data_IF_623609891428
#
_entry.id   IF_623609891428
#
_cell.length_a   1.000
_cell.length_b   1.000
_cell.length_c   1.000
_cell.angle_alpha   90.00
_cell.angle_beta   90.00
_cell.angle_gamma   90.00
#
_symmetry.space_group_name_H-M   'P 1'
#
loop_
_entity.id
_entity.type
_entity.pdbx_description
1 polymer ?
#
# COMPACT_ATOMS: atom_id res chain seq x y z
N UNK A 1 -26.49 -22.69 -26.47
CA UNK A 1 -26.92 -22.83 -24.60
C UNK A 1 -26.12 -23.27 -23.88
N UNK A 2 -24.92 -23.55 -24.14
CA UNK A 2 -23.77 -24.20 -22.87
C UNK A 2 -22.63 -23.40 -22.66
N UNK A 3 -22.89 -21.73 -22.44
CA UNK A 3 -21.84 -20.99 -22.02
C UNK A 3 -22.28 -19.82 -20.40
N UNK A 4 -23.46 -20.00 -19.90
CA UNK A 4 -23.70 -19.26 -18.86
C UNK A 4 -23.38 -20.02 -17.42
N UNK A 5 -23.41 -21.71 -17.32
CA UNK A 5 -23.49 -22.65 -16.37
C UNK A 5 -22.20 -22.58 -15.67
N UNK A 6 -20.72 -22.20 -16.40
CA UNK A 6 -19.65 -22.67 -15.81
C UNK A 6 -19.04 -21.39 -15.04
N UNK A 7 -19.73 -20.04 -15.37
CA UNK A 7 -19.36 -19.17 -14.46
C UNK A 7 -19.59 -18.95 -12.94
N UNK A 8 -20.95 -19.82 -12.41
CA UNK A 8 -21.52 -19.65 -11.80
C UNK A 8 -21.14 -20.50 -10.54
N UNK A 9 -20.28 -22.06 -11.15
CA UNK A 9 -19.80 -22.97 -10.25
C UNK A 9 -18.74 -22.59 -10.15
N UNK A 10 -17.71 -21.41 -10.61
CA UNK A 10 -16.61 -21.37 -9.95
C UNK A 10 -16.16 -19.94 -9.36
N UNK A 11 -17.69 -19.60 -9.01
CA UNK A 11 -18.08 -18.88 -7.71
C UNK A 11 -18.49 -19.41 -6.41
N UNK A 12 -19.65 -20.49 -6.56
CA UNK A 12 -19.84 -21.47 -5.45
C UNK A 12 -18.57 -21.80 -5.28
N UNK A 13 -17.81 -22.79 -5.34
CA UNK A 13 -16.47 -23.67 -5.12
C UNK A 13 -15.44 -22.49 -4.65
N UNK A 14 -15.58 -21.01 -4.92
CA UNK A 14 -15.06 -19.62 -4.10
C UNK A 14 -15.33 -19.47 -2.94
N UNK A 15 -16.75 -20.11 -2.73
CA UNK A 15 -17.35 -19.75 -0.95
C UNK A 15 -17.83 -21.03 -0.49
N UNK A 16 -17.22 -22.12 -1.09
CA UNK A 16 -17.63 -23.38 -0.11
C UNK A 16 -16.53 -24.00 0.36
N UNK A 17 -15.17 -23.94 0.06
CA UNK A 17 -14.06 -24.86 0.41
C UNK A 17 -13.69 -24.25 1.23
N UNK A 18 -13.99 -24.91 2.01
CA UNK A 18 -13.50 -25.27 3.25
C UNK A 18 -12.11 -26.39 3.40
N UNK A 19 -11.15 -26.93 2.09
CA UNK A 19 -10.24 -27.26 1.81
C UNK A 19 -8.84 -26.01 2.00
N UNK A 20 -8.82 -25.09 2.08
CA UNK A 20 -7.38 -24.62 2.71
C UNK A 20 -6.20 -25.90 3.40
N UNK A 21 -6.55 -26.56 3.77
CA UNK A 21 -5.49 -27.71 4.40
C UNK A 21 -4.63 -28.62 3.44
N UNK A 22 -5.04 -28.16 2.45
CA UNK A 22 -3.99 -29.50 1.33
C UNK A 22 -3.04 -29.04 0.55
N UNK A 23 -3.17 -27.02 0.25
CA UNK A 23 -1.73 -26.73 -0.35
C UNK A 23 -0.64 -26.35 0.48
N UNK A 24 -0.96 -26.62 1.84
CA UNK A 24 -0.01 -26.54 3.18
C UNK A 24 0.53 -27.93 3.42
N UNK A 25 0.00 -28.72 2.90
CA UNK A 25 0.57 -30.40 2.90
C UNK A 25 2.38 -29.88 1.91
N UNK A 26 2.31 -29.67 1.02
CA UNK A 26 3.66 -29.52 0.28
C UNK A 26 4.59 -29.40 0.65
N UNK A 27 4.65 -28.21 1.50
CA UNK A 27 5.86 -27.21 2.38
C UNK A 27 6.36 -27.73 3.38
N UNK A 28 6.16 -28.79 4.15
CA UNK A 28 6.81 -29.61 5.39
C UNK A 28 7.32 -30.62 4.65
N UNK A 29 8.42 -29.87 4.18
CA UNK A 29 9.66 -30.90 4.30
C UNK A 29 11.15 -29.82 4.33
N UNK A 30 11.27 -29.41 5.43
CA UNK A 30 12.51 -28.95 6.46
C UNK A 30 11.96 -29.14 7.80
N UNK A 31 13.14 -28.84 8.90
CA UNK A 31 12.52 -29.44 10.20
C UNK A 31 12.25 -29.01 11.44
N UNK A 32 11.18 -29.12 11.97
CA UNK A 32 10.55 -28.64 12.89
C UNK A 32 11.20 -27.65 14.37
N UNK A 33 11.16 -26.71 14.20
CA UNK A 33 10.63 -25.79 15.61
C UNK A 33 9.72 -25.74 15.93
N UNK A 34 9.97 -25.97 17.52
CA UNK A 34 8.07 -26.49 18.00
C UNK A 34 7.04 -25.28 17.63
N UNK A 35 5.44 -25.56 17.16
CA UNK A 35 4.62 -24.50 17.28
C UNK A 35 3.75 -25.33 18.38
N UNK A 36 4.01 -25.76 19.49
CA UNK A 36 3.08 -26.21 20.22
C UNK A 36 2.86 -25.39 21.73
N UNK A 37 3.57 -24.33 21.90
CA UNK A 37 3.33 -23.35 22.60
C UNK A 37 2.35 -22.03 22.50
N UNK A 38 2.07 -22.06 21.60
CA UNK A 38 0.72 -20.88 21.65
C UNK A 38 -0.18 -21.50 21.06
N UNK A 39 -1.37 -22.54 21.59
CA UNK A 39 -2.71 -22.49 21.60
C UNK A 39 -2.96 -23.09 22.96
N UNK A 40 -3.23 -22.45 23.67
CA UNK A 40 -4.14 -22.62 25.26
C UNK A 40 -3.89 -21.82 25.91
N UNK A 41 -5.62 -21.15 26.85
CA UNK A 41 -5.75 -20.32 27.06
C UNK A 41 -6.00 -18.74 26.59
N UNK A 42 -7.15 -18.79 25.97
CA UNK A 42 -7.72 -17.23 25.86
C UNK A 42 -9.81 -17.72 26.20
N UNK A 43 -10.11 -17.90 27.14
CA UNK A 43 -11.09 -17.60 27.59
C UNK A 43 -10.65 -16.91 29.06
N UNK A 44 -11.32 -15.53 29.06
CA UNK A 44 -11.32 -14.31 29.99
C UNK A 44 -12.26 -13.83 29.52
N UNK A 45 -13.61 -13.71 30.12
CA UNK A 45 -14.54 -12.71 30.55
C UNK A 45 -14.05 -11.02 30.50
N UNK A 46 -15.38 -10.46 29.88
CA UNK A 46 -15.59 -9.35 29.60
C UNK A 46 -15.24 -8.50 30.84
N UNK A 47 -14.92 -7.21 30.98
CA UNK A 47 -14.54 -6.57 32.45
C UNK A 47 -13.22 -6.30 32.89
N UNK A 48 -12.13 -5.36 32.24
CA UNK A 48 -11.24 -4.88 33.10
C UNK A 48 -10.70 -3.69 32.64
N UNK A 49 -11.12 -2.49 33.84
CA UNK A 49 -10.65 -1.15 33.52
C UNK A 49 -9.58 -1.18 32.98
N UNK A 50 -9.58 -0.28 31.97
CA UNK A 50 -8.18 0.29 30.73
C UNK A 50 -7.23 0.84 31.73
N UNK A 51 -6.17 0.35 32.14
CA UNK A 51 -4.98 0.49 33.02
C UNK A 51 -3.76 0.71 31.46
N UNK A 52 -3.88 1.62 31.52
CA UNK A 52 -2.86 2.10 29.92
C UNK A 52 -1.52 1.47 29.73
N UNK A 53 -1.48 0.61 29.44
CA UNK A 53 0.01 -0.74 29.30
C UNK A 53 0.96 0.15 28.71
N UNK A 54 1.46 1.45 29.30
CA UNK A 54 2.66 2.06 28.68
C UNK A 54 3.80 1.11 28.53
N UNK A 55 4.10 0.38 27.80
CA UNK A 55 4.97 -0.26 27.24
C UNK A 55 6.16 0.70 27.24
N UNK A 56 7.64 0.35 27.61
CA UNK A 56 8.62 0.65 27.76
C UNK A 56 9.18 1.28 26.55
N UNK A 57 9.18 2.25 26.30
CA UNK A 57 9.52 2.76 24.90
C UNK A 57 11.38 2.93 25.58
N UNK A 58 12.03 3.09 23.96
CA UNK A 58 13.61 3.15 24.78
C UNK A 58 14.18 4.18 24.01
N UNK A 59 15.17 4.94 24.83
CA UNK A 59 15.74 6.19 24.19
C UNK A 59 17.17 5.57 23.64
N UNK A 60 17.80 6.14 22.32
CA UNK A 60 18.34 5.16 21.74
C UNK A 60 20.47 5.86 22.82
N UNK A 61 20.66 5.05 22.58
CA UNK A 61 21.95 5.41 23.31
C UNK A 61 22.87 5.92 22.49
N UNK A 62 23.84 7.01 23.38
CA UNK A 62 24.60 7.41 22.18
C UNK A 62 26.10 6.72 21.47
N UNK A 63 25.92 5.27 22.30
CA UNK A 63 26.33 4.19 21.52
C UNK A 63 26.33 3.95 19.85
N UNK A 64 24.88 3.70 20.52
CA UNK A 64 23.76 3.19 19.29
C UNK A 64 23.61 4.22 18.40
N UNK A 65 23.96 5.45 18.56
CA UNK A 65 23.45 6.72 17.40
C UNK A 65 24.91 6.69 16.85
N UNK A 66 26.08 6.51 17.31
CA UNK A 66 27.14 6.24 16.25
C UNK A 66 27.30 5.01 15.83
N UNK A 67 26.69 4.14 15.79
CA UNK A 67 26.81 2.96 15.02
C UNK A 67 25.45 3.05 14.34
N UNK A 68 24.41 4.06 14.39
CA UNK A 68 23.53 4.44 12.96
C UNK A 68 24.37 5.45 12.50
N UNK A 69 25.59 6.42 12.35
CA UNK A 69 25.97 7.16 11.77
C UNK A 69 27.37 6.88 10.93
N UNK A 70 27.98 5.57 11.43
CA UNK A 70 29.14 5.01 11.26
C UNK A 70 28.21 3.87 9.71
N UNK A 71 27.27 3.28 10.42
CA UNK A 71 26.77 2.27 9.21
C UNK A 71 26.17 3.10 8.02
N UNK A 72 25.57 4.42 7.93
CA UNK A 72 25.49 5.07 6.81
C UNK A 72 26.16 5.61 6.20
N UNK A 73 27.53 5.94 7.06
CA UNK A 73 28.64 6.60 6.53
C UNK A 73 29.35 5.66 5.48
N UNK A 74 28.93 4.69 5.89
CA UNK A 74 29.95 3.24 5.42
C UNK A 74 29.02 1.91 4.38
N UNK A 75 27.78 2.49 4.02
CA UNK A 75 26.89 2.08 3.66
C UNK A 75 26.85 0.41 4.13
N UNK A 76 26.60 0.45 5.28
CA UNK A 76 26.37 -0.68 5.95
C UNK A 76 25.11 -0.58 6.81
N UNK A 77 24.85 -2.31 7.24
CA UNK A 77 23.05 -2.47 8.23
C UNK A 77 23.43 -2.74 9.42
N UNK A 78 22.82 -1.96 10.48
CA UNK A 78 22.67 -2.60 11.31
C UNK A 78 22.93 -3.95 11.69
N UNK A 79 23.21 -4.21 13.23
CA UNK A 79 23.28 -5.51 13.65
C UNK A 79 21.34 -6.01 13.79
N UNK A 80 21.49 -7.05 13.79
CA UNK A 80 20.46 -7.48 14.11
C UNK A 80 19.76 -7.50 15.74
N UNK A 81 20.11 -7.40 16.74
CA UNK A 81 19.97 -6.70 17.77
C UNK A 81 19.07 -5.14 17.60
N UNK A 82 20.42 -4.44 16.99
CA UNK A 82 20.34 -3.23 17.33
C UNK A 82 19.43 -2.45 16.85
N UNK A 83 18.49 -3.12 15.24
CA UNK A 83 17.02 -2.85 14.61
C UNK A 83 16.15 -3.47 15.34
N UNK A 84 16.15 -4.76 15.87
CA UNK A 84 15.00 -5.20 16.92
C UNK A 84 14.60 -5.03 18.23
N UNK A 85 15.86 -3.92 18.85
CA UNK A 85 15.32 -2.66 19.81
C UNK A 85 15.09 -1.77 19.02
N UNK A 86 15.22 -0.95 18.32
CA UNK A 86 15.15 0.21 17.57
C UNK A 86 13.28 -0.13 16.93
N UNK A 87 12.91 -1.35 16.53
CA UNK A 87 11.82 -1.74 15.81
C UNK A 87 10.92 -2.00 16.91
N UNK A 88 11.43 -2.63 18.32
CA UNK A 88 10.37 -2.44 19.81
C UNK A 88 10.22 -0.98 20.09
N UNK A 89 11.26 -0.45 19.89
CA UNK A 89 10.82 1.16 20.63
C UNK A 89 9.34 2.02 19.87
N UNK A 90 9.89 1.48 18.74
CA UNK A 90 8.94 2.60 17.73
C UNK A 90 7.48 1.56 17.48
N UNK A 91 7.32 0.53 17.56
CA UNK A 91 6.16 -0.22 18.09
C UNK A 91 5.01 0.00 19.35
N UNK A 92 6.23 -0.48 20.35
CA UNK A 92 5.98 0.61 21.79
C UNK A 92 5.16 1.87 21.47
N UNK A 93 5.88 2.84 21.21
CA UNK A 93 5.52 4.13 20.48
C UNK A 93 4.03 4.40 20.06
N UNK A 94 4.03 3.44 19.00
CA UNK A 94 2.62 3.68 17.89
C UNK A 94 1.61 3.20 18.98
N UNK A 95 1.91 2.06 19.83
CA UNK A 95 0.57 1.38 20.82
C UNK A 95 0.33 2.14 21.50
N UNK A 96 1.03 3.20 21.89
CA UNK A 96 1.28 4.05 23.46
C UNK A 96 0.41 4.72 22.95
N UNK A 97 0.50 5.38 21.87
CA UNK A 97 -0.55 6.80 21.32
C UNK A 97 -1.97 6.33 21.00
N UNK A 98 -1.68 5.30 19.92
CA UNK A 98 -2.57 4.91 20.04
C UNK A 98 -3.91 4.37 21.01
N UNK A 99 -3.13 3.76 22.37
CA UNK A 99 -3.68 3.48 23.62
C UNK A 99 -4.42 5.21 24.13
N UNK A 100 -3.37 6.12 24.10
CA UNK A 100 -3.64 7.47 24.51
C UNK A 100 -4.85 8.01 23.96
N UNK A 101 -4.72 8.06 22.44
CA UNK A 101 -5.31 8.46 21.57
C UNK A 101 -6.78 8.07 22.05
N UNK A 102 -7.27 6.67 22.30
CA UNK A 102 -8.86 5.54 21.92
C UNK A 102 -9.15 6.33 23.74
N UNK A 103 -7.93 6.34 25.04
CA UNK A 103 -8.48 6.91 25.96
C UNK A 103 -9.26 8.02 26.14
N UNK A 104 -8.48 9.36 25.34
CA UNK A 104 -8.65 10.18 24.93
C UNK A 104 -10.56 10.19 24.69
N UNK A 105 -10.46 9.83 23.47
CA UNK A 105 -11.44 9.98 22.58
C UNK A 105 -12.38 8.86 22.62
N UNK A 106 -13.69 8.53 23.38
CA UNK A 106 -14.28 7.24 23.91
C UNK A 106 -15.04 6.71 22.36
N UNK A 107 -15.32 7.35 21.26
CA UNK A 107 -15.86 7.12 20.59
C UNK A 107 -14.89 6.18 19.12
N UNK A 108 -14.06 6.25 19.77
CA UNK A 108 -12.97 5.15 18.93
C UNK A 108 -12.83 3.57 18.78
N UNK A 109 -13.93 3.34 20.14
CA UNK A 109 -14.30 2.37 20.11
C UNK A 109 -15.04 1.78 19.04
N UNK A 110 -15.74 2.50 18.49
CA UNK A 110 -16.79 1.95 18.23
C UNK A 110 -16.16 2.04 16.15
N UNK A 111 -14.85 1.06 16.52
CA UNK A 111 -14.34 1.46 15.15
C UNK A 111 -15.35 0.69 13.68
N UNK A 112 -16.23 -0.77 13.78
CA UNK A 112 -16.68 -0.56 12.83
C UNK A 112 -17.89 0.51 11.88
N UNK A 113 -18.60 1.27 12.92
CA UNK A 113 -19.16 2.30 12.90
C UNK A 113 -18.75 3.58 12.16
N UNK A 114 -17.47 3.64 12.24
CA UNK A 114 -16.68 4.62 11.86
C UNK A 114 -15.97 4.20 10.73
N UNK A 115 -15.73 2.87 10.66
CA UNK A 115 -14.92 2.53 9.03
C UNK A 115 -16.25 2.78 8.06
N UNK A 116 -17.63 2.14 8.54
CA UNK A 116 -18.90 2.51 7.30
C UNK A 116 -19.04 3.98 7.26
N UNK A 117 -19.45 4.64 8.55
CA UNK A 117 -19.64 6.03 8.40
C UNK A 117 -18.65 6.68 7.40
N UNK A 118 -17.26 6.45 7.52
CA UNK A 118 -16.25 7.09 6.61
C UNK A 118 -16.51 6.54 5.33
N UNK A 119 -16.65 5.38 5.20
CA UNK A 119 -17.42 4.26 3.49
C UNK A 119 -18.69 5.09 3.04
N UNK A 120 -19.38 5.39 3.70
CA UNK A 120 -20.87 6.07 2.81
C UNK A 120 -20.55 7.31 2.71
N UNK A 121 -19.68 8.01 3.49
CA UNK A 121 -19.59 9.69 3.62
C UNK A 121 -19.16 9.66 2.10
N UNK A 122 -17.84 9.16 2.12
CA UNK A 122 -17.48 9.07 0.93
C UNK A 122 -17.70 8.79 -0.67
N UNK A 123 -18.78 7.63 -0.35
CA UNK A 123 -19.52 7.32 -1.83
C UNK A 123 -20.62 8.15 -2.01
N UNK A 124 -21.18 9.21 -0.69
CA UNK A 124 -22.41 10.16 -0.75
C UNK A 124 -21.57 11.24 -1.29
N UNK A 125 -20.18 11.41 -1.15
CA UNK A 125 -19.53 12.82 -1.55
C UNK A 125 -19.13 12.45 -3.06
N UNK A 126 -18.69 11.38 -3.29
CA UNK A 126 -18.19 11.06 -5.25
C UNK A 126 -19.79 11.34 -5.52
N UNK A 127 -21.20 10.49 -5.40
CA UNK A 127 -22.37 10.75 -6.29
C UNK A 127 -22.80 12.16 -6.15
N UNK A 128 -22.73 13.02 -5.13
CA UNK A 128 -22.88 14.36 -4.78
C UNK A 128 -22.34 15.37 -5.58
N UNK A 129 -21.03 15.31 -5.68
CA UNK A 129 -20.20 15.95 -6.91
C UNK A 129 -20.25 15.55 -8.39
N UNK A 130 -20.57 14.50 -8.75
CA UNK A 130 -20.97 13.84 -9.68
C UNK A 130 -22.22 14.74 -10.42
N UNK A 131 -23.38 14.13 -9.14
CA UNK A 131 -24.41 15.29 -9.71
C UNK A 131 -24.29 16.15 -10.13
N UNK A 132 -23.34 17.05 -9.50
CA UNK A 132 -23.30 18.97 -9.56
C UNK A 132 -22.48 19.33 -11.18
N UNK A 133 -21.57 18.07 -11.04
CA UNK A 133 -21.05 17.82 -12.57
C UNK A 133 -21.75 17.91 -13.40
N UNK A 134 -22.70 16.80 -13.95
CA UNK A 134 -23.60 16.45 -14.28
C UNK A 134 -24.58 17.42 -14.98
N UNK A 135 -25.06 17.98 -13.89
CA UNK A 135 -26.19 19.07 -13.71
C UNK A 135 -25.21 20.81 -14.42
N UNK A 136 -23.94 20.63 -14.86
CA UNK A 136 -23.64 21.69 -15.04
C UNK A 136 -23.93 22.76 -13.79
N UNK A 137 -23.68 22.68 -12.95
CA UNK A 137 -23.38 23.26 -11.50
C UNK A 137 -22.04 22.99 -11.00
N UNK A 138 -20.74 22.78 -11.38
CA UNK A 138 -19.89 22.14 -11.47
C UNK A 138 -18.83 21.83 -12.21
N UNK A 139 -17.68 22.98 -12.46
CA UNK A 139 -16.45 22.78 -12.96
C UNK A 139 -15.42 21.53 -13.28
N UNK A 140 -15.05 21.09 -14.29
CA UNK A 140 -14.64 19.61 -14.27
C UNK A 140 -13.37 19.85 -13.71
N UNK A 141 -12.71 21.39 -13.44
CA UNK A 141 -11.34 21.32 -13.01
C UNK A 141 -11.49 21.39 -10.93
N UNK A 142 -12.43 21.58 -11.03
CA UNK A 142 -13.44 21.29 -9.18
C UNK A 142 -13.64 19.81 -9.23
N UNK A 143 -14.21 19.70 -10.25
CA UNK A 143 -15.00 18.50 -9.75
C UNK A 143 -14.23 16.99 -9.82
N UNK A 144 -12.84 16.67 -10.67
CA UNK A 144 -12.08 15.87 -10.57
C UNK A 144 -11.08 15.97 -9.64
N UNK A 145 -10.54 16.93 -8.44
CA UNK A 145 -9.86 16.86 -7.16
C UNK A 145 -10.99 16.79 -6.18
N UNK A 146 -12.00 16.93 -5.97
CA UNK A 146 -13.29 16.96 -5.62
C UNK A 146 -13.32 15.25 -5.28
N UNK A 147 -13.61 14.63 -5.86
CA UNK A 147 -13.95 12.54 -6.57
C UNK A 147 -12.08 12.67 -6.34
N UNK A 148 -11.40 12.82 -6.66
CA UNK A 148 -10.30 12.47 -5.95
C UNK A 148 -9.43 12.23 -4.55
N UNK A 149 -10.31 12.86 -3.75
CA UNK A 149 -10.20 13.29 -2.34
C UNK A 149 -10.80 11.90 -1.45
N UNK A 150 -12.28 11.35 -1.79
CA UNK A 150 -13.05 10.56 -0.99
C UNK A 150 -13.21 9.34 -1.27
N UNK A 151 -12.00 9.24 -3.24
CA UNK A 151 -11.64 7.59 -3.22
C UNK A 151 -10.14 7.57 -2.79
N UNK A 152 -9.75 8.24 -2.55
CA UNK A 152 -8.54 8.21 -1.54
C UNK A 152 -8.61 7.79 -0.09
N UNK A 153 -9.39 8.31 0.60
CA UNK A 153 -9.58 7.88 1.65
C UNK A 153 -10.19 6.34 1.36
N UNK A 154 -11.04 6.05 0.07
CA UNK A 154 -11.29 4.67 0.48
C UNK A 154 -10.62 3.66 -0.33
N UNK A 155 -9.47 3.83 -0.63
CA UNK A 155 -8.08 3.66 -0.86
C UNK A 155 -7.59 3.31 0.31
N UNK A 156 -7.17 4.36 1.92
CA UNK A 156 -6.85 4.26 2.95
C UNK A 156 -8.06 2.62 3.32
N UNK A 157 -9.07 3.05 3.35
CA UNK A 157 -10.37 1.95 4.33
C UNK A 157 -10.13 0.62 3.30
N UNK A 158 -10.06 0.52 1.86
CA UNK A 158 -9.37 -0.54 1.76
C UNK A 158 -8.44 -1.28 2.33
N UNK A 159 -7.25 -0.76 2.25
CA UNK A 159 -6.36 -1.36 3.13
C UNK A 159 -6.24 -1.80 4.23
N UNK A 160 -7.26 -1.48 5.08
CA UNK A 160 -8.43 -1.80 6.11
C UNK A 160 -8.35 -2.97 6.39
N UNK A 161 -9.30 -3.03 5.15
CA UNK A 161 -10.35 -4.35 5.16
C UNK A 161 -9.74 -5.24 4.39
N UNK A 162 -8.07 -5.07 4.28
CA UNK A 162 -7.58 -6.37 3.76
C UNK A 162 -6.87 -6.80 4.66
N UNK A 163 -6.73 -6.25 5.59
CA UNK A 163 -6.09 -6.65 6.85
C UNK A 163 -7.27 -7.35 7.95
N UNK A 164 -8.59 -6.97 7.67
CA UNK A 164 -9.84 -7.25 8.18
C UNK A 164 -10.07 -6.20 9.60
N UNK A 165 -9.32 -5.03 9.39
CA UNK A 165 -9.99 -4.67 10.87
C UNK A 165 -11.52 -3.75 11.08
N UNK A 166 -12.09 -4.19 10.06
CA UNK A 166 -13.71 -3.76 10.11
C UNK A 166 -14.24 -4.81 10.09
N UNK A 167 -15.18 -5.12 10.75
CA UNK A 167 -16.21 -6.01 10.61
C UNK A 167 -15.93 -7.55 10.67
N UNK A 168 -15.12 -7.75 11.68
CA UNK A 168 -14.31 -8.90 12.17
C UNK A 168 -15.22 -10.62 11.87
N UNK A 169 -16.26 -9.97 12.69
CA UNK A 169 -18.00 -11.10 12.89
C UNK A 169 -18.95 -11.26 11.62
N UNK A 170 -18.20 -9.91 10.43
CA UNK A 170 -19.69 -10.31 9.75
C UNK A 170 -18.99 -9.64 8.09
N UNK A 171 -18.28 -10.43 7.96
CA UNK A 171 -16.82 -10.61 6.68
C UNK A 171 -18.26 -10.22 5.32
N UNK A 172 -19.29 -10.61 5.31
CA UNK A 172 -20.14 -10.09 4.23
C UNK A 172 -20.43 -8.62 4.27
N UNK A 173 -20.16 -7.87 5.10
CA UNK A 173 -19.96 -6.39 5.19
C UNK A 173 -19.36 -6.32 4.47
N UNK A 174 -17.77 -6.09 4.58
CA UNK A 174 -16.60 -6.50 3.89
C UNK A 174 -16.30 -6.45 2.57
N UNK A 175 -16.93 -7.08 2.25
CA UNK A 175 -17.40 -7.84 0.43
C UNK A 175 -18.02 -6.72 -0.02
N UNK A 176 -19.42 -6.36 0.29
CA UNK A 176 -20.23 -5.01 -0.12
C UNK A 176 -19.11 -4.15 0.29
N UNK A 177 -18.58 -3.89 0.85
CA UNK A 177 -16.99 -2.11 1.04
C UNK A 177 -16.32 -2.57 -0.36
N UNK A 178 -15.69 -3.88 -0.27
CA UNK A 178 -15.16 -4.43 -1.62
C UNK A 178 -15.74 -3.58 -2.50
N UNK A 179 -16.90 -4.13 -3.23
CA UNK A 179 -17.21 -4.06 -4.16
C UNK A 179 -17.07 -2.86 -4.74
N UNK A 180 -18.23 -1.65 -4.02
CA UNK A 180 -18.36 -0.43 -4.31
C UNK A 180 -17.21 0.44 -3.92
N UNK A 181 -16.02 0.18 -3.06
CA UNK A 181 -14.66 0.60 -3.33
C UNK A 181 -13.57 0.25 -5.09
N UNK A 182 -13.91 -0.83 -5.29
CA UNK A 182 -13.38 -1.46 -6.68
C UNK A 182 -14.52 -0.55 -7.47
N UNK A 183 -15.44 -0.23 -7.18
CA UNK A 183 -16.65 0.33 -8.63
C UNK A 183 -15.72 2.28 -8.72
N UNK A 184 -15.73 2.58 -7.30
CA UNK A 184 -15.02 4.02 -7.03
C UNK A 184 -13.87 4.07 -7.49
N UNK A 185 -12.86 3.15 -7.50
CA UNK A 185 -11.70 3.29 -7.67
C UNK A 185 -10.99 3.05 -9.36
N UNK A 186 -11.73 1.84 -9.77
CA UNK A 186 -11.65 1.56 -11.25
C UNK A 186 -10.49 1.19 -11.61
N UNK A 187 -9.94 0.16 -10.10
CA UNK A 187 -8.30 -0.55 -10.05
C UNK A 187 -8.58 -2.12 -9.65
N UNK A 188 -7.32 -2.24 -9.49
CA UNK A 188 -7.24 -3.42 -9.26
C UNK A 188 -8.49 -4.26 -8.40
N UNK A 189 -8.91 -5.37 -8.52
CA UNK A 189 -9.61 -6.10 -7.55
C UNK A 189 -9.84 -6.12 -6.43
N UNK A 190 -10.39 -5.44 -4.73
CA UNK A 190 -9.73 -5.97 -3.39
C UNK A 190 -9.42 -6.71 -3.13
N UNK A 191 -10.00 -8.07 -3.82
CA UNK A 191 -9.75 -9.57 -3.00
C UNK A 191 -8.43 -9.94 -3.85
N UNK A 192 -8.20 -9.54 -5.08
CA UNK A 192 -6.83 -9.86 -5.51
C UNK A 192 -5.57 -8.96 -4.47
N UNK A 193 -5.81 -7.92 -4.51
CA UNK A 193 -4.89 -6.95 -3.69
C UNK A 193 -4.60 -7.71 -2.03
N UNK A 194 -5.85 -7.85 -1.55
CA UNK A 194 -5.52 -8.77 -0.11
C UNK A 194 -4.35 -9.62 -0.20
N UNK A 195 -4.62 -10.45 -1.52
CA UNK A 195 -3.84 -11.85 -1.10
C UNK A 195 -1.89 -10.82 -1.70
N UNK A 196 -2.21 -10.41 -2.70
CA UNK A 196 -0.80 -9.36 -3.00
C UNK A 196 -0.36 -8.77 -1.71
N UNK A 197 -0.88 -7.81 -1.37
CA UNK A 197 -0.31 -7.04 -0.07
C UNK A 197 0.07 -7.36 1.62
N UNK A 198 -1.08 -8.81 1.68
CA UNK A 198 -0.27 -9.81 2.57
C UNK A 198 0.71 -10.34 2.51
N UNK A 199 1.28 -10.37 1.18
CA UNK A 199 2.24 -10.99 1.20
C UNK A 199 3.70 -10.33 1.26
N UNK A 200 3.20 -8.70 0.50
CA UNK A 200 4.06 -7.32 0.56
C UNK A 200 4.51 -7.45 2.03
N UNK A 201 3.80 -7.40 2.56
CA UNK A 201 4.23 -7.16 4.20
C UNK A 201 5.10 -8.28 4.72
N UNK A 202 5.06 -9.89 4.10
CA UNK A 202 6.24 -10.59 4.41
C UNK A 202 7.64 -10.77 3.73
N UNK A 203 7.40 -10.63 2.40
CA UNK A 203 8.35 -10.18 1.38
C UNK A 203 8.87 -8.74 1.20
N UNK A 204 8.46 -7.86 1.92
CA UNK A 204 8.99 -6.22 1.51
C UNK A 204 10.06 -6.21 1.31
N UNK A 205 10.74 -5.56 0.50
CA UNK A 205 11.36 -5.40 -0.43
C UNK A 205 12.57 -6.43 -0.46
N UNK A 206 12.47 -7.25 -1.22
CA UNK A 206 12.74 -8.67 -2.10
C UNK A 206 12.27 -8.86 -3.30
N UNK A 207 12.40 -9.65 -4.15
CA UNK A 207 12.26 -9.49 -5.57
C UNK A 207 10.70 -10.57 -5.65
N UNK A 208 10.51 -10.76 -4.48
CA UNK A 208 9.21 -11.55 -4.08
C UNK A 208 8.03 -10.97 -4.18
N UNK A 209 8.29 -9.57 -4.23
CA UNK A 209 7.98 -8.43 -3.56
C UNK A 209 6.90 -7.85 -4.74
N UNK A 210 5.83 -8.41 -5.54
CA UNK A 210 4.86 -8.21 -6.49
C UNK A 210 4.37 -6.24 -6.07
N UNK A 211 4.06 -6.18 -4.91
CA UNK A 211 3.19 -4.78 -4.91
C UNK A 211 3.94 -3.23 -5.58
N UNK A 212 5.73 -4.08 -4.66
CA UNK A 212 6.51 -2.95 -5.21
C UNK A 212 6.79 -3.00 -6.67
N UNK A 213 7.21 -4.25 -7.09
CA UNK A 213 7.38 -3.99 -8.71
C UNK A 213 6.09 -3.51 -9.57
N UNK A 214 5.11 -3.62 -8.98
CA UNK A 214 3.97 -3.27 -9.66
C UNK A 214 3.91 -1.82 -9.80
N UNK A 215 4.53 -1.48 -8.98
CA UNK A 215 5.16 0.05 -8.63
C UNK A 215 5.94 0.73 -9.39
N UNK A 216 6.93 -0.13 -9.81
CA UNK A 216 8.10 0.38 -10.42
C UNK A 216 9.52 0.37 -9.07
N UNK A 217 9.40 -0.07 -8.48
CA UNK A 217 10.77 -0.61 -7.51
C UNK A 217 11.02 -1.50 -7.85
N UNK A 218 12.77 -1.15 -7.67
CA UNK A 218 13.57 -1.54 -8.61
C UNK A 218 14.22 -1.25 -10.23
N UNK A 219 13.49 -0.25 -10.67
CA UNK A 219 13.99 -0.15 -11.76
C UNK A 219 14.59 0.92 -11.55
N UNK A 220 15.36 2.07 -12.28
CA UNK A 220 15.68 3.15 -12.33
C UNK A 220 14.75 4.43 -12.58
N UNK A 221 15.53 5.45 -12.62
CA UNK A 221 14.42 6.54 -13.33
C UNK A 221 14.09 5.99 -14.50
N UNK A 222 13.35 6.04 -15.60
CA UNK A 222 12.71 6.09 -16.28
C UNK A 222 11.63 5.75 -16.90
N UNK A 223 11.72 5.99 -18.25
CA UNK A 223 10.08 5.95 -19.06
C UNK A 223 9.46 4.62 -18.33
N UNK A 224 9.39 3.23 -18.10
CA UNK A 224 8.87 2.64 -18.05
C UNK A 224 8.19 2.52 -16.23
N UNK A 225 9.56 3.28 -15.43
CA UNK A 225 8.89 3.29 -13.85
C UNK A 225 7.89 4.71 -14.28
N UNK A 226 7.89 5.34 -14.90
CA UNK A 226 6.87 6.67 -14.95
C UNK A 226 5.52 5.89 -15.82
N UNK A 227 5.90 5.14 -16.51
CA UNK A 227 4.44 4.31 -16.64
C UNK A 227 3.73 3.44 -15.86
N UNK A 228 4.80 2.84 -15.22
CA UNK A 228 4.18 2.05 -14.14
C UNK A 228 3.34 3.03 -12.84
N UNK A 229 4.21 3.86 -12.83
CA UNK A 229 3.74 5.26 -11.63
C UNK A 229 2.08 5.68 -12.15
N UNK A 230 2.16 5.99 -13.37
CA UNK A 230 1.27 7.21 -13.67
C UNK A 230 0.28 6.09 -14.62
N UNK A 231 0.37 5.21 -15.30
CA UNK A 231 -0.58 4.06 -15.54
C UNK A 231 -0.91 2.97 -14.93
N UNK A 232 -2.15 2.63 -15.01
CA UNK A 232 -2.48 0.84 -14.82
C UNK A 232 -1.85 -0.27 -15.33
N UNK A 233 -2.24 -0.07 -16.75
CA UNK A 233 -2.01 -0.88 -17.60
C UNK A 233 -0.14 -1.17 -17.66
N UNK A 234 0.57 -0.95 -17.35
CA UNK A 234 1.86 -0.54 -17.37
C UNK A 234 2.61 -1.89 -16.19
N UNK A 235 1.94 -1.73 -15.85
CA UNK A 235 2.24 -3.29 -15.19
C UNK A 235 2.30 -4.69 -15.86
N UNK A 236 1.83 -4.75 -17.14
CA UNK A 236 1.79 -5.70 -17.96
C UNK A 236 3.10 -5.34 -19.00
N UNK A 237 3.87 -4.43 -19.48
CA UNK A 237 5.28 -4.21 -19.31
C UNK A 237 6.05 -4.76 -18.67
N UNK A 238 5.92 -5.27 -17.34
CA UNK A 238 7.29 -5.56 -16.06
C UNK A 238 6.51 -6.71 -15.93
N UNK A 239 5.15 -7.53 -16.10
CA UNK A 239 4.68 -9.02 -15.66
C UNK A 239 5.78 -10.42 -16.28
N UNK A 240 6.04 -10.28 -16.96
CA UNK A 240 7.36 -11.32 -17.59
C UNK A 240 8.08 -11.54 -16.73
N UNK A 241 9.17 -10.19 -16.60
CA UNK A 241 9.87 -10.41 -14.98
C UNK A 241 9.52 -10.37 -13.86
N UNK A 242 8.01 -10.33 -13.73
CA UNK A 242 7.54 -10.59 -11.98
C UNK A 242 7.47 -11.86 -12.20
N UNK A 243 7.09 -12.37 -12.98
CA UNK A 243 6.50 -14.04 -13.19
C UNK A 243 7.97 -15.02 -13.21
N UNK A 244 9.28 -14.07 -13.58
CA UNK A 244 10.47 -15.31 -13.62
C UNK A 244 10.81 -15.52 -12.25
N UNK A 245 10.97 -14.17 -11.46
CA UNK A 245 11.37 -14.07 -10.35
C UNK A 245 10.41 -14.39 -8.96
N UNK A 246 8.88 -14.90 -9.86
CA UNK A 246 7.90 -15.66 -8.54
C UNK A 246 7.38 -16.79 -9.64
N UNK A 247 8.08 -17.83 -9.87
CA UNK A 247 7.25 -19.17 -11.04
C UNK A 247 6.46 -19.21 -10.06
N UNK A 248 6.63 -20.06 -9.04
CA UNK A 248 5.47 -21.01 -8.47
C UNK A 248 4.44 -20.12 -7.52
N UNK A 249 4.45 -18.86 -7.49
CA UNK A 249 3.75 -18.18 -6.63
C UNK A 249 2.88 -16.61 -7.37
N UNK A 250 2.91 -15.82 -8.98
CA UNK A 250 2.36 -15.25 -9.51
C UNK A 250 1.82 -16.26 -10.45
N UNK A 251 0.47 -15.82 -10.41
CA UNK A 251 -0.34 -16.26 -11.69
C UNK A 251 -0.25 -15.24 -13.14
N UNK A 252 -0.19 -14.83 -14.00
CA UNK A 252 -0.39 -13.78 -15.04
C UNK A 252 -1.24 -13.63 -15.67
N UNK A 253 -2.05 -15.37 -15.61
CA UNK A 253 -3.48 -15.48 -16.45
C UNK A 253 -4.30 -14.80 -15.30
N UNK A 254 -4.15 -15.30 -13.83
CA UNK A 254 -4.86 -14.88 -12.87
C UNK A 254 -5.15 -12.96 -12.25
N UNK A 255 -3.65 -12.82 -12.59
CA UNK A 255 -3.42 -11.13 -12.69
C UNK A 255 -3.94 -10.19 -13.74
N UNK A 256 -4.33 -11.31 -14.83
CA UNK A 256 -4.97 -10.29 -16.11
C UNK A 256 -6.46 -10.19 -16.27
N UNK A 257 -7.12 -11.35 -15.52
CA UNK A 257 -8.28 -12.18 -15.15
C UNK A 257 -9.08 -11.07 -14.35
N UNK A 258 -8.65 -11.01 -13.45
CA UNK A 258 -8.85 -10.06 -12.19
C UNK A 258 -8.77 -8.85 -12.11
N UNK A 259 -8.16 -8.02 -12.99
CA UNK A 259 -7.85 -6.72 -13.03
C UNK A 259 -8.09 -6.30 -14.93
N UNK A 260 -8.79 -7.12 -15.69
CA UNK A 260 -9.12 -6.70 -16.55
C UNK A 260 -10.59 -6.08 -16.83
N UNK A 261 -11.48 -6.46 -16.17
CA UNK A 261 -12.60 -5.63 -16.35
C UNK A 261 -12.02 -4.08 -16.18
N UNK A 262 -11.87 -3.73 -15.15
CA UNK A 262 -11.59 -2.49 -14.81
C UNK A 262 -10.46 -1.59 -15.74
N UNK A 263 -9.02 -2.22 -15.89
CA UNK A 263 -8.22 -1.62 -16.39
C UNK A 263 -8.72 -1.61 -18.24
N UNK A 264 -9.31 -2.17 -18.51
CA UNK A 264 -9.54 -2.57 -20.38
C UNK A 264 -10.71 -1.37 -19.78
N UNK A 265 -11.91 -1.33 -19.61
CA UNK A 265 -12.63 -0.49 -19.04
C UNK A 265 -11.85 1.19 -19.12
N UNK A 266 -11.24 1.68 -17.97
CA UNK A 266 -10.43 2.86 -18.09
C UNK A 266 -9.44 2.82 -19.35
N UNK A 267 -8.74 1.85 -19.51
CA UNK A 267 -7.74 2.10 -20.71
C UNK A 267 -8.16 2.61 -22.20
N UNK A 268 -9.55 1.80 -22.32
CA UNK A 268 -10.40 2.12 -23.67
C UNK A 268 -10.52 3.84 -23.72
N UNK A 269 -11.36 3.95 -22.22
CA UNK A 269 -11.83 5.77 -21.91
C UNK A 269 -10.86 6.41 -21.86
N UNK A 270 -9.50 6.31 -21.35
CA UNK A 270 -8.80 6.96 -21.18
C UNK A 270 -8.00 7.38 -22.72
N UNK A 271 -8.11 6.53 -23.71
CA UNK A 271 -7.60 6.44 -24.82
C UNK A 271 -8.71 7.53 -26.10
N UNK A 272 -9.99 7.11 -25.64
CA UNK A 272 -11.30 7.60 -26.69
C UNK A 272 -11.22 9.25 -26.22
N UNK A 273 -11.24 9.00 -25.35
CA UNK A 273 -11.17 10.79 -24.18
C UNK A 273 -10.14 11.47 -25.01
N UNK A 274 -8.61 10.86 -24.88
CA UNK A 274 -7.33 11.72 -25.31
C UNK A 274 -7.36 11.92 -26.90
N UNK A 275 -8.11 10.91 -27.35
CA UNK A 275 -8.56 10.79 -29.10
C UNK A 275 -9.11 12.37 -29.79
N UNK A 276 -10.46 12.22 -28.72
CA UNK A 276 -11.52 13.83 -29.11
C UNK A 276 -10.20 14.60 -28.57
N UNK A 277 -9.48 14.67 -27.48
CA UNK A 277 -8.78 16.02 -27.31
C UNK A 277 -8.13 15.97 -28.58
N UNK A 278 -6.98 15.57 -28.62
CA UNK A 278 -6.56 15.33 -30.31
C UNK A 278 -7.00 16.10 -31.21
N UNK A 279 -8.88 15.96 -31.25
CA UNK A 279 -9.28 16.12 -32.76
C UNK A 279 -9.85 17.42 -32.64
N UNK A 280 -10.14 17.40 -31.19
CA UNK A 280 -10.46 19.15 -30.71
C UNK A 280 -8.97 20.13 -31.49
N UNK A 281 -7.92 19.30 -30.88
CA UNK A 281 -6.46 19.86 -31.25
C UNK A 281 -6.38 20.56 -32.43
N UNK A 282 -7.30 19.45 -33.91
CA UNK A 282 -6.38 19.64 -34.72
C UNK A 282 -6.46 18.78 -35.78
N UNK A 283 -6.76 17.23 -35.01
CA UNK A 283 -6.10 16.05 -35.76
C UNK A 283 -7.50 15.87 -35.97
N UNK A 284 -7.99 16.44 -36.87
CA UNK A 284 -9.63 16.15 -37.39
C UNK A 284 -9.41 15.10 -38.52
N UNK A 285 -9.15 14.28 -38.80
CA UNK A 285 -9.04 12.72 -39.48
C UNK A 285 -9.74 12.25 -38.60
N UNK A 286 -9.32 12.20 -37.13
CA UNK A 286 -10.02 11.09 -36.05
C UNK A 286 -11.60 11.68 -36.42
N UNK A 287 -12.34 12.38 -36.73
CA UNK A 287 -13.91 12.87 -36.45
C UNK A 287 -14.32 11.55 -37.57
N UNK A 288 -13.99 10.76 -38.41
CA UNK A 288 -14.15 10.10 -39.17
C UNK A 288 -14.78 8.35 -38.44
N UNK A 289 -13.81 8.19 -36.85
CA UNK A 289 -13.57 7.23 -36.05
C UNK A 289 -14.55 7.63 -34.71
N UNK A 290 -14.81 8.59 -34.63
CA UNK A 290 -14.97 9.40 -33.61
C UNK A 290 -16.21 10.49 -33.68
N UNK A 291 -17.56 9.65 -33.98
CA UNK A 291 -18.54 10.55 -33.94
C UNK A 291 -18.84 11.28 -32.78
N UNK A 292 -19.08 12.82 -32.91
CA UNK A 292 -19.08 14.00 -32.24
C UNK A 292 -20.42 14.07 -30.99
N UNK A 293 -21.43 12.84 -31.35
CA UNK A 293 -22.38 12.76 -30.74
C UNK A 293 -21.70 11.82 -29.52
N UNK A 294 -20.78 11.38 -29.53
CA UNK A 294 -20.82 10.39 -28.05
C UNK A 294 -19.44 11.39 -27.12
N UNK A 295 -19.34 12.63 -27.53
CA UNK A 295 -18.48 13.56 -26.63
C UNK A 295 -18.76 13.78 -25.56
N UNK A 296 -20.23 13.83 -25.28
CA UNK A 296 -20.52 14.20 -23.79
C UNK A 296 -20.62 12.86 -23.05
N UNK A 297 -20.69 11.91 -23.56
CA UNK A 297 -20.55 10.42 -22.83
C UNK A 297 -19.00 10.52 -22.19
N UNK A 298 -18.26 10.50 -23.01
CA UNK A 298 -16.70 9.94 -23.28
C UNK A 298 -16.13 11.29 -21.91
N UNK A 299 -16.50 12.47 -22.45
CA UNK A 299 -16.00 13.51 -21.48
C UNK A 299 -16.73 13.08 -20.09
N UNK A 300 -17.91 12.97 -19.82
CA UNK A 300 -18.39 13.01 -18.85
C UNK A 300 -17.85 11.65 -17.49
N UNK A 301 -17.66 10.50 -18.23
CA UNK A 301 -17.35 9.49 -17.60
C UNK A 301 -15.74 9.76 -17.64
N UNK A 302 -15.26 10.83 -18.13
CA UNK A 302 -13.70 10.44 -17.92
C UNK A 302 -13.34 11.66 -17.04
N UNK A 303 -13.96 12.75 -16.75
CA UNK A 303 -14.21 13.63 -15.53
C UNK A 303 -14.77 13.07 -14.20
N UNK A 304 -15.73 11.79 -14.32
CA UNK A 304 -15.98 11.45 -13.62
C UNK A 304 -15.51 10.22 -12.52
N UNK A 305 -14.85 9.55 -13.65
CA UNK A 305 -13.98 7.91 -12.94
C UNK A 305 -12.57 7.88 -13.69
N UNK A 306 -12.41 8.63 -14.86
CA UNK A 306 -11.06 8.41 -15.13
C UNK A 306 -9.82 9.64 -14.45
N UNK A 307 -10.09 10.52 -14.67
CA UNK A 307 -9.65 11.93 -14.34
C UNK A 307 -8.80 11.60 -12.68
N UNK A 308 -9.84 11.78 -12.06
CA UNK A 308 -10.11 11.68 -10.37
C UNK A 308 -9.05 10.49 -10.00
N UNK A 309 -9.17 9.11 -10.61
CA UNK A 309 -8.87 8.08 -9.91
C UNK A 309 -7.18 7.79 -10.60
N UNK A 310 -6.45 8.83 -12.23
CA UNK A 310 -5.46 8.94 -12.64
C UNK A 310 -5.11 9.81 -11.48
N UNK A 311 -5.59 10.88 -10.81
CA UNK A 311 -5.06 12.11 -10.25
C UNK A 311 -4.55 11.15 -8.60
N UNK A 312 -5.49 10.30 -7.99
CA UNK A 312 -5.09 10.09 -7.08
C UNK A 312 -4.00 8.60 -7.51
N UNK A 313 -4.02 7.84 -8.40
CA UNK A 313 -2.84 6.88 -8.34
C UNK A 313 -1.82 7.12 -8.56
N UNK A 314 -1.66 8.14 -9.07
CA UNK A 314 -0.54 9.16 -9.56
C UNK A 314 0.35 9.32 -8.56
N UNK A 315 -0.21 9.54 -7.86
CA UNK A 315 -0.25 10.85 -6.13
C UNK A 315 0.53 9.51 -5.31
N UNK A 316 -0.40 8.30 -5.02
CA UNK A 316 -0.28 7.42 -4.48
C UNK A 316 0.95 6.42 -4.96
N UNK A 317 1.18 6.12 -6.13
CA UNK A 317 2.47 5.21 -7.03
C UNK A 317 3.41 5.91 -6.23
N UNK A 318 3.82 7.21 -6.86
CA UNK A 318 4.03 8.22 -6.63
C UNK A 318 5.41 8.23 -5.00
N UNK A 319 4.04 8.07 -4.26
CA UNK A 319 4.31 8.48 -2.76
C UNK A 319 4.92 7.11 -2.54
N UNK A 320 4.24 5.68 -2.65
CA UNK A 320 4.57 4.54 -2.36
C UNK A 320 5.79 4.16 -2.94
N UNK A 321 5.89 4.36 -4.68
CA UNK A 321 7.30 4.38 -5.02
C UNK A 321 8.53 5.39 -4.47
N UNK A 322 8.62 5.90 -3.22
CA UNK A 322 9.85 7.09 -2.72
C UNK A 322 9.43 6.75 -1.24
N UNK A 323 8.71 6.04 -0.54
CA UNK A 323 8.34 5.33 0.30
C UNK A 323 9.21 3.74 0.72
N UNK A 324 9.25 2.90 -0.18
CA UNK A 324 9.47 1.51 -0.09
C UNK A 324 10.78 1.29 -0.78
N UNK A 325 11.72 0.66 0.10
CA UNK A 325 13.00 0.19 -0.16
C UNK A 325 13.01 -1.60 -0.68
N UNK A 326 13.71 -1.50 -2.06
CA UNK A 326 13.76 -2.84 -2.58
C UNK A 326 15.13 -3.45 -3.05
N UNK A 327 15.44 -4.58 -2.92
CA UNK A 327 16.35 -5.66 -3.27
C UNK A 327 17.31 -5.83 -2.39
N UNK A 328 17.96 -4.60 -1.38
CA UNK A 328 19.01 -4.71 -0.48
C UNK A 328 18.43 -4.53 0.59
N UNK A 329 17.07 -4.84 1.26
CA UNK A 329 16.56 -4.81 2.28
C UNK A 329 16.66 -6.14 3.04
N UNK A 330 17.31 -6.39 4.11
CA UNK A 330 17.54 -7.55 4.75
C UNK A 330 16.13 -8.41 5.62
N UNK A 331 16.40 -9.57 5.34
CA UNK A 331 14.92 -10.12 5.28
C UNK A 331 14.30 -10.42 6.38
N UNK A 332 12.68 -9.99 6.72
CA UNK A 332 12.01 -9.74 7.71
C UNK A 332 12.32 -8.85 8.45
N UNK A 333 13.34 -7.48 8.06
CA UNK A 333 13.47 -6.70 9.46
C UNK A 333 13.09 -5.40 8.49
N UNK A 334 11.72 -4.75 9.19
CA UNK A 334 10.88 -3.88 9.11
C UNK A 334 11.77 -2.32 8.89
N UNK A 335 12.76 -2.35 9.87
CA UNK A 335 13.41 -0.93 9.97
C UNK A 335 13.98 -0.43 8.70
N UNK A 336 14.44 -1.48 7.70
CA UNK A 336 14.77 -0.93 6.36
C UNK A 336 13.58 -0.84 5.28
N UNK A 337 12.32 -1.72 5.56
CA UNK A 337 11.38 -1.62 4.60
C UNK A 337 10.77 -0.18 3.95
N UNK A 338 11.26 1.11 4.57
CA UNK A 338 10.41 1.95 3.64
C UNK A 338 11.20 3.37 5.03
N UNK A 339 10.74 4.58 4.23
CA UNK A 339 11.46 5.86 5.21
C UNK A 339 9.97 6.69 5.37
N UNK A 340 9.92 7.19 6.23
CA UNK A 340 9.13 8.86 6.44
C UNK A 340 9.28 9.61 5.31
N UNK A 341 7.92 10.05 4.65
CA UNK A 341 8.00 11.58 4.00
C UNK A 341 6.75 12.40 4.55
N UNK A 342 7.31 13.32 5.03
CA UNK A 342 6.76 14.24 5.70
C UNK A 342 6.90 15.72 5.11
N UNK A 343 7.70 16.24 4.26
CA UNK A 343 8.42 16.88 3.78
C UNK A 343 7.04 18.16 2.99
N UNK A 344 7.45 19.67 2.89
CA UNK A 344 6.09 19.94 2.48
C UNK A 344 5.95 20.28 1.43
N UNK A 345 7.17 19.98 0.49
CA UNK A 345 6.51 20.17 -1.24
C UNK A 345 5.75 18.72 -1.07
N UNK A 346 5.31 17.77 -0.54
CA UNK A 346 4.84 16.74 -1.20
C UNK A 346 3.54 16.96 -0.71
N UNK A 347 3.06 18.01 -0.03
CA UNK A 347 1.72 17.93 0.25
C UNK A 347 0.55 17.81 -1.14
N UNK A 348 1.09 18.64 -2.51
CA UNK A 348 -0.14 18.25 -3.55
C UNK A 348 -0.14 16.23 -3.58
N UNK A 349 0.53 15.66 -3.63
CA UNK A 349 1.01 14.16 -3.65
C UNK A 349 0.12 13.61 -2.21
N UNK A 350 0.22 14.05 -1.16
CA UNK A 350 -0.47 13.18 -0.14
C UNK A 350 -1.33 13.89 0.11
N UNK A 351 -2.25 15.01 -0.32
CA UNK A 351 -3.64 15.48 -0.33
C UNK A 351 -4.49 14.40 -0.91
N UNK A 352 -4.20 13.48 -2.20
CA UNK A 352 -4.48 13.04 -3.05
C UNK A 352 -3.93 11.05 -3.00
N UNK A 353 -3.58 10.87 -1.94
CA UNK A 353 -2.74 9.70 -1.37
C UNK A 353 -3.48 9.60 0.15
N UNK A 354 -3.83 10.52 0.81
CA UNK A 354 -4.31 10.63 1.72
C UNK A 354 -3.08 10.60 3.49
N UNK A 355 -2.37 11.48 3.23
CA UNK A 355 -1.40 11.03 3.73
C UNK A 355 -0.27 10.17 3.68
N UNK A 356 -0.42 9.40 3.07
CA UNK A 356 -0.01 7.96 2.90
C UNK A 356 1.73 7.51 2.94
N UNK A 357 3.00 9.01 2.49
CA UNK A 357 4.19 9.18 2.87
C UNK A 357 4.62 8.83 4.17
N UNK A 358 3.71 9.94 4.80
CA UNK A 358 3.37 10.36 6.26
C UNK A 358 2.96 9.16 7.36
N UNK A 359 2.18 8.06 7.23
CA UNK A 359 1.49 7.55 7.66
C UNK A 359 1.59 5.91 7.52
N UNK A 360 2.13 5.42 6.24
CA UNK A 360 2.03 4.25 5.51
C UNK A 360 3.12 3.30 6.14
N UNK A 361 4.29 4.12 6.56
CA UNK A 361 5.32 3.62 7.17
C UNK A 361 4.67 2.78 8.58
N UNK A 362 3.87 3.44 8.99
CA UNK A 362 3.19 3.23 10.73
C UNK A 362 2.30 1.80 10.12
N UNK A 363 2.16 1.40 9.50
CA UNK A 363 1.56 0.35 8.64
C UNK A 363 2.43 -0.86 8.98
N UNK A 364 3.55 -0.95 8.01
CA UNK A 364 4.38 -2.07 8.35
C UNK A 364 4.95 -2.17 9.08
N UNK A 365 4.77 -1.36 10.74
CA UNK A 365 5.49 -1.95 12.38
C UNK A 365 4.38 -1.94 12.50
N UNK A 366 3.35 -2.00 12.73
CA UNK A 366 2.01 -1.93 13.23
C UNK A 366 0.54 -2.42 12.45
N UNK A 367 0.95 -3.30 11.78
CA UNK A 367 -0.43 -3.52 10.39
C UNK A 367 -1.84 -3.18 11.02
N UNK A 368 -2.07 -4.39 12.51
CA UNK A 368 -3.24 -3.78 12.72
C UNK A 368 -4.21 -2.32 13.38
N UNK A 369 -3.87 -1.64 12.70
CA UNK A 369 -4.56 -0.27 13.44
C UNK A 369 -4.87 0.54 12.23
N UNK A 370 -5.83 0.78 12.29
CA UNK A 370 -7.20 1.70 11.22
C UNK A 370 -6.21 2.67 10.59
N UNK A 371 -6.41 3.18 9.43
CA UNK A 371 -5.76 4.47 8.73
C UNK A 371 -5.48 5.90 9.68
N UNK A 372 -6.96 5.82 9.48
CA UNK A 372 -7.39 7.47 10.42
C UNK A 372 -6.85 7.57 11.94
N UNK A 373 -6.32 6.33 12.67
CA UNK A 373 -5.78 6.16 14.01
C UNK A 373 -4.01 6.29 13.20
N UNK A 374 -3.49 5.88 12.24
CA UNK A 374 -2.14 6.43 11.15
C UNK A 374 -1.91 7.23 11.41
N UNK A 375 -2.81 7.89 10.59
CA UNK A 375 -2.85 9.85 10.21
C UNK A 375 -3.03 10.06 11.90
N UNK A 376 -3.65 10.18 13.01
CA UNK A 376 -3.78 10.62 13.74
C UNK A 376 -2.64 10.82 14.68
N UNK A 377 -1.69 9.84 14.70
CA UNK A 377 -0.18 9.50 15.73
C UNK A 377 0.91 9.72 14.62
N UNK A 378 0.57 10.06 13.46
CA UNK A 378 2.10 10.17 12.52
C UNK A 378 3.05 10.73 13.03
N UNK A 379 2.89 12.18 13.38
CA UNK A 379 4.12 12.83 13.78
C UNK A 379 4.89 12.68 14.94
N UNK A 380 3.60 11.74 15.84
CA UNK A 380 4.91 10.92 16.91
C UNK A 380 5.86 9.72 16.85
N UNK A 381 4.57 9.12 15.61
CA UNK A 381 5.42 7.69 15.06
C UNK A 381 6.13 8.47 14.30
N UNK A 382 6.75 9.56 13.28
CA UNK A 382 7.70 9.56 12.82
C UNK A 382 8.99 10.14 13.64
N UNK A 383 8.30 10.91 14.67
CA UNK A 383 9.16 11.53 15.34
C UNK A 383 9.97 9.97 16.32
N UNK A 384 9.46 9.02 16.44
CA UNK A 384 10.27 7.92 17.31
C UNK A 384 10.96 6.89 15.93
N UNK A 385 10.30 6.66 15.20
CA UNK A 385 11.00 6.19 13.59
C UNK A 385 12.37 6.86 13.99
N UNK A 386 12.32 8.22 12.96
CA UNK A 386 13.84 9.35 12.58
C UNK A 386 14.54 9.18 14.23
N UNK A 387 13.94 9.44 15.26
CA UNK A 387 14.95 9.07 16.75
C UNK A 387 15.97 7.58 16.54
N UNK A 388 14.91 7.12 16.19
CA UNK A 388 15.70 5.72 16.27
C UNK A 388 16.51 5.17 14.41
N UNK A 389 16.80 6.06 13.73
CA UNK A 389 17.61 5.85 12.58
C UNK A 389 16.70 5.54 11.32
N UNK A 390 15.67 5.78 11.25
CA UNK A 390 15.00 5.11 9.72
C UNK A 390 15.07 6.68 9.33
N UNK A 391 14.95 6.98 8.16
CA UNK A 391 15.50 7.60 7.04
C UNK A 391 14.07 8.64 7.09
N UNK A 392 14.23 9.94 6.48
CA UNK A 392 13.76 10.60 6.80
C UNK A 392 13.26 11.61 4.92
N UNK A 393 12.67 11.29 4.13
CA UNK A 393 13.04 12.35 3.14
C UNK A 393 14.26 12.03 2.47
N UNK A 394 14.44 10.59 2.00
CA UNK A 394 15.65 10.63 1.43
C UNK A 394 14.92 10.64 -0.05
N UNK A 395 15.75 11.42 -0.86
CA UNK A 395 15.07 11.73 -2.25
C UNK A 395 16.05 10.87 -3.36
N UNK A 396 17.21 10.42 -2.77
CA UNK A 396 17.91 9.75 -3.57
C UNK A 396 17.53 8.39 -3.98
N UNK A 397 16.38 7.91 -3.66
CA UNK A 397 15.63 6.17 -3.44
C UNK A 397 15.55 5.66 -5.02
N UNK A 398 14.52 7.08 -5.98
CA UNK A 398 14.79 6.67 -7.06
C UNK A 398 16.15 6.41 -7.97
N UNK A 399 16.87 7.05 -7.45
CA UNK A 399 18.09 7.15 -8.55
C UNK A 399 18.89 5.88 -8.18
N UNK A 400 18.73 5.55 -6.73
CA UNK A 400 18.90 4.18 -6.27
C UNK A 400 18.29 2.89 -6.84
N UNK A 401 17.25 2.83 -7.47
CA UNK A 401 16.65 2.08 -8.08
C UNK A 401 15.88 1.17 -6.62
N UNK A 402 15.39 2.10 -5.83
CA UNK A 402 14.70 2.02 -4.79
C UNK A 402 16.14 1.03 -3.34
N UNK A 403 17.08 1.10 -3.77
CA UNK A 403 17.86 0.60 -2.88
C UNK A 403 18.44 1.63 -1.66
N UNK A 404 18.22 0.63 -0.36
CA UNK A 404 18.89 1.38 0.78
C UNK A 404 20.41 2.04 0.61
N UNK A 405 21.06 1.17 -0.09
CA UNK A 405 22.29 1.87 -0.32
C UNK A 405 22.72 2.30 -1.78
N UNK A 406 24.10 2.46 -2.28
CA UNK A 406 24.22 3.14 -3.31
C UNK A 406 24.97 1.68 -3.98
N UNK A 407 26.09 1.05 -3.11
CA UNK A 407 26.80 -0.03 -3.42
C UNK A 407 25.88 -1.09 -3.85
N UNK A 408 24.58 -1.32 -3.39
CA UNK A 408 23.96 -2.75 -3.39
C UNK A 408 23.13 -2.74 -4.91
N UNK A 409 23.42 -1.65 -5.86
CA UNK A 409 22.56 -0.77 -6.78
C UNK A 409 22.36 -2.17 -7.85
N UNK A 410 23.71 -2.90 -8.05
CA UNK A 410 23.83 -4.37 -8.63
C UNK A 410 23.52 -5.87 -8.47
N UNK A 411 23.28 -5.84 -6.39
CA UNK A 411 22.76 -6.74 -5.92
C UNK A 411 21.49 -6.99 -6.40
N UNK A 412 21.30 -8.81 -6.13
CA UNK A 412 19.81 -9.34 -6.31
C UNK A 412 19.07 -9.50 -4.72
N UNK A 413 19.79 -9.17 -3.75
CA UNK A 413 19.49 -9.27 -2.19
C UNK A 413 20.36 -8.75 -1.53
N UNK A 414 20.08 -8.28 -0.47
CA UNK A 414 20.66 -7.35 0.75
C UNK A 414 22.26 -8.17 0.76
N UNK A 415 23.48 -7.67 0.48
CA UNK A 415 24.42 -8.56 0.82
C UNK A 415 25.34 -8.19 2.20
N UNK A 416 25.43 -9.78 2.74
CA UNK A 416 25.50 -10.19 4.51
C UNK A 416 27.15 -9.34 4.87
N UNK A 417 27.70 -9.29 3.75
CA UNK A 417 28.79 -8.81 4.43
C UNK A 417 28.88 -7.24 4.47
N UNK A 418 27.44 -6.56 4.02
CA UNK A 418 26.92 -4.61 4.56
C UNK A 418 26.83 -4.86 5.87
N UNK A 419 26.39 -5.99 6.78
CA UNK A 419 25.98 -6.37 8.06
C UNK A 419 27.41 -5.62 8.87
N UNK A 420 26.89 -4.59 9.60
CA UNK A 420 28.55 -4.23 10.63
C UNK A 420 29.32 -5.58 11.12
N UNK A 421 30.47 -5.65 10.82
CA UNK A 421 31.28 -6.61 11.56
C UNK A 421 31.27 -6.58 12.75
N UNK A 422 31.43 -8.20 13.62
CA UNK A 422 31.73 -7.57 15.24
C UNK A 422 32.94 -6.99 15.70
N UNK A 423 33.88 -7.15 14.64
CA UNK A 423 34.92 -6.37 15.29
C UNK A 423 35.66 -5.30 14.89
N UNK A 424 34.71 -4.48 13.89
CA UNK A 424 34.88 -3.14 13.97
C UNK A 424 33.85 -2.30 14.99
N UNK A 425 32.85 -3.52 15.56
CA UNK A 425 32.12 -2.40 17.21
C UNK A 425 33.54 -2.06 17.92
N UNK A 426 34.10 -2.60 18.08
CA UNK A 426 35.77 -2.68 19.28
C UNK A 426 36.62 -1.35 19.01
N UNK A 427 36.40 -0.86 17.95
CA UNK A 427 37.36 0.08 17.55
C UNK A 427 36.75 1.77 17.66
N UNK A 428 34.52 1.52 17.07
CA UNK A 428 34.28 3.11 17.88
C UNK A 428 34.38 3.09 19.38
N UNK A 429 35.55 3.57 19.88
CA UNK A 429 35.97 4.22 20.94
C UNK A 429 34.97 5.04 21.35
N UNK A 430 34.45 4.34 22.81
CA UNK A 430 33.82 5.28 23.45
C UNK A 430 33.82 6.48 24.17
#
# INVERSE_FOLDING_TARGET
>A
MTTSTTVLTLMEDISNDNTGSNAAAALRKQPAVNDELIMKNVTTTSNNSNKLIIKATYEPTEEYLRKVKYADENQLFLSEKDTRLAVKSIRNTIKNEEARLRKRHSFLQYQDLLGLTIFLTSLLTIVGVSALYLKGNLHWALAVPLLALPISVLHELEHDLIHNLYFKTHQWVQHVMYFFIYLAKCHALPWYRKYVHLRHHVTSGSKRDFEERAIGGGLEAGFLRYLLTTSPWAVFLAITDVKRDNPQDFSVFLALLTNAPSMIGFTVLWFVFTAYLFMFGGFTFLSTYLPIAFWPLVRDLSVIIVLPNLVRQTCLNLMASYCHYYGDVPEGDVFYQGQVIDHWSMIPFQLFSFNFGSSHIIHHFVPNQPFYIREAISRKANAEMIKQGVRNNDWGIVARANRFHDKSKHLLEADKTQVIPADQWVNLKY
#
